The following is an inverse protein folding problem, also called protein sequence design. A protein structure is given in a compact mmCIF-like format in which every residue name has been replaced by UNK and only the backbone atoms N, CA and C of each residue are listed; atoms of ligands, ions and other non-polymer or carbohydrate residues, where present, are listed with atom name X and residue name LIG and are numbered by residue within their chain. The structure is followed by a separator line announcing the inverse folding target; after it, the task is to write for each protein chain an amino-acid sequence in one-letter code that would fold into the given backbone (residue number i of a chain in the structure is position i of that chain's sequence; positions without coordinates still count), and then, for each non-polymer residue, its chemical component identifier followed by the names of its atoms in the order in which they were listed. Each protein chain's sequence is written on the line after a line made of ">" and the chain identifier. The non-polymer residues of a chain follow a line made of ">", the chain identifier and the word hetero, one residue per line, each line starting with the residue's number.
data_IF_336096560207
#
_entry.id   IF_336096560207
#
_cell.length_a   1.000
_cell.length_b   1.000
_cell.length_c   1.000
_cell.angle_alpha   90.00
_cell.angle_beta   90.00
_cell.angle_gamma   90.00
#
_symmetry.space_group_name_H-M   'P 1'
#
loop_
_entity.id
_entity.type
_entity.pdbx_description
1 polymer ?
#
# COMPACT_ATOMS: atom_id res chain seq x y z
N UNK A 1 10.51 16.36 17.56
CA UNK A 1 10.37 14.86 17.80
C UNK A 1 9.30 14.92 16.86
N UNK A 2 10.38 14.97 15.51
CA UNK A 2 9.40 14.41 13.82
C UNK A 2 8.36 13.10 13.97
N UNK A 3 7.18 13.07 14.14
CA UNK A 3 6.38 12.02 13.87
C UNK A 3 6.62 11.53 12.08
N UNK A 4 7.51 10.01 12.19
CA UNK A 4 8.54 9.31 11.51
C UNK A 4 6.78 8.99 10.83
N UNK A 5 6.18 9.01 9.86
CA UNK A 5 5.17 8.94 9.75
C UNK A 5 5.39 7.60 8.90
N UNK A 6 5.38 6.10 9.41
CA UNK A 6 5.39 4.95 8.89
C UNK A 6 4.85 5.00 7.77
N UNK A 7 5.72 4.50 6.57
CA UNK A 7 4.70 4.39 5.42
C UNK A 7 4.85 3.12 4.99
N UNK A 8 4.14 2.30 4.37
CA UNK A 8 3.83 1.22 4.30
C UNK A 8 3.82 1.24 2.50
N UNK A 9 4.78 0.70 1.97
CA UNK A 9 4.46 0.71 0.71
C UNK A 9 4.76 -1.08 -0.13
N UNK A 10 3.36 -1.25 -0.59
CA UNK A 10 2.94 -2.35 -1.24
C UNK A 10 3.48 -2.58 -2.82
N UNK A 11 3.35 -3.81 -3.15
CA UNK A 11 3.68 -4.07 -4.60
C UNK A 11 2.24 -4.67 -5.44
N UNK A 12 2.03 -4.18 -6.25
CA UNK A 12 0.65 -4.79 -6.65
C UNK A 12 1.11 -5.76 -7.67
N UNK A 13 0.00 -5.38 -9.04
CA UNK A 13 0.79 -5.93 -10.19
C UNK A 13 1.86 -5.02 -11.00
N UNK A 14 2.72 -5.45 -11.70
CA UNK A 14 3.65 -4.32 -12.45
C UNK A 14 3.09 -3.59 -13.47
N UNK A 15 3.14 -2.14 -13.72
CA UNK A 15 3.95 -1.42 -12.99
C UNK A 15 3.35 -0.70 -11.77
N UNK A 16 2.60 -1.40 -11.15
CA UNK A 16 1.44 -0.37 -9.66
C UNK A 16 2.18 -0.78 -8.45
N UNK A 17 1.78 0.17 -7.87
CA UNK A 17 2.23 -0.05 -5.80
C UNK A 17 1.17 0.89 -5.61
N UNK A 18 1.06 0.75 -4.55
CA UNK A 18 0.05 0.86 -3.60
C UNK A 18 0.83 1.59 -1.99
N UNK A 19 0.70 2.66 -1.43
CA UNK A 19 1.30 3.48 -0.23
C UNK A 19 0.07 3.66 0.66
N UNK A 20 0.28 2.65 1.97
CA UNK A 20 -1.02 3.60 2.82
C UNK A 20 -0.22 4.74 3.89
N UNK A 21 -0.69 5.26 3.90
CA UNK A 21 -0.01 6.36 5.09
C UNK A 21 -0.70 6.13 6.62
N UNK A 22 -0.80 4.59 6.88
CA UNK A 22 -1.29 4.83 7.84
C UNK A 22 -0.28 4.34 9.08
N UNK A 23 -0.33 5.14 10.48
CA UNK A 23 0.93 5.34 11.00
C UNK A 23 0.57 3.84 12.26
N UNK A 24 0.97 2.52 12.44
CA UNK A 24 0.96 1.82 13.13
C UNK A 24 0.89 2.42 14.77
N UNK A 25 0.21 1.55 15.49
CA UNK A 25 0.44 2.03 17.21
C UNK A 25 1.33 1.15 17.67
N UNK A 26 2.12 -0.22 16.79
CA UNK A 26 2.82 -0.87 17.87
C UNK A 26 3.95 -1.48 16.38
N UNK A 27 4.92 -2.01 17.51
CA UNK A 27 6.33 -2.97 17.20
C UNK A 27 5.79 -3.33 15.30
N UNK A 28 7.00 -3.66 14.56
CA UNK A 28 6.78 -3.98 13.30
C UNK A 28 6.82 -5.36 13.00
N UNK A 29 5.18 -5.57 12.87
CA UNK A 29 5.04 -6.54 12.57
C UNK A 29 4.54 -6.74 11.30
N UNK A 30 4.32 -8.11 10.30
CA UNK A 30 4.29 -8.34 9.14
C UNK A 30 2.79 -7.81 9.10
N UNK A 31 2.77 -6.96 7.95
CA UNK A 31 1.32 -6.34 7.64
C UNK A 31 0.91 -6.83 6.04
N UNK A 32 -0.01 -7.14 6.03
CA UNK A 32 -0.39 -7.56 5.04
C UNK A 32 -1.95 -6.62 4.57
N UNK A 33 -1.76 -6.35 3.09
CA UNK A 33 -2.73 -6.00 2.56
C UNK A 33 -3.38 -6.57 1.42
N UNK A 34 -4.94 -6.78 1.95
CA UNK A 34 -5.63 -7.95 1.38
C UNK A 34 -7.42 -7.03 1.02
N UNK A 35 -8.04 -7.97 -0.05
CA UNK A 35 -9.21 -7.38 0.30
C UNK A 35 -10.30 -8.78 0.57
N UNK A 36 -10.96 -8.23 1.66
CA UNK A 36 -11.86 -8.58 2.49
C UNK A 36 -13.56 -8.54 1.68
N UNK A 37 -14.14 -9.47 2.12
CA UNK A 37 -15.45 -9.31 2.01
C UNK A 37 -16.20 -8.70 2.57
N UNK A 38 -16.71 -7.01 1.88
CA UNK A 38 -17.15 -6.54 3.28
C UNK A 38 -18.95 -6.51 3.12
N UNK A 39 -18.93 -6.12 4.24
CA UNK A 39 -20.86 -6.98 5.03
C UNK A 39 -22.07 -6.03 4.30
N UNK A 40 -21.65 -5.64 3.45
CA UNK A 40 -22.95 -4.12 2.89
C UNK A 40 -21.84 -4.23 1.05
N UNK A 41 -21.65 -3.95 0.46
CA UNK A 41 -21.55 -3.74 -0.83
C UNK A 41 -20.06 -3.30 -0.86
N UNK A 42 -19.42 -4.60 -1.72
CA UNK A 42 -17.78 -4.89 -2.66
C UNK A 42 -16.91 -5.13 -1.56
N UNK A 43 -15.76 -5.72 -2.16
CA UNK A 43 -14.25 -5.78 -1.59
C UNK A 43 -14.02 -4.97 -0.89
N UNK A 44 -13.39 -4.95 0.59
CA UNK A 44 -13.43 -3.86 1.41
C UNK A 44 -11.58 -3.75 1.55
N UNK A 45 -10.59 -3.06 1.10
CA UNK A 45 -9.60 -3.28 1.62
C UNK A 45 -8.95 -3.18 2.78
N UNK A 46 -8.26 -4.41 3.28
CA UNK A 46 -7.95 -4.59 4.49
C UNK A 46 -6.75 -4.53 4.80
N UNK A 47 -5.96 -3.53 5.67
CA UNK A 47 -5.10 -3.97 5.96
C UNK A 47 -4.79 -4.43 7.17
N UNK A 48 -3.66 -5.62 7.24
CA UNK A 48 -3.79 -6.86 8.62
C UNK A 48 -2.55 -6.32 9.01
N UNK A 49 -2.65 -6.61 10.27
CA UNK A 49 -1.36 -6.27 11.34
C UNK A 49 -1.67 -7.07 12.58
N UNK A 50 -0.64 -8.23 12.81
CA UNK A 50 -0.34 -9.30 13.59
C UNK A 50 -1.77 -9.30 14.85
N UNK A 51 -2.13 -8.16 15.16
CA UNK A 51 -3.26 -8.18 15.80
C UNK A 51 -4.22 -7.19 15.25
N UNK A 52 -3.94 -6.40 14.48
CA UNK A 52 -5.25 -5.92 13.96
C UNK A 52 -5.62 -5.75 12.38
N UNK A 53 -7.06 -5.63 12.36
CA UNK A 53 -7.25 -5.83 10.90
C UNK A 53 -8.18 -3.84 10.91
N UNK A 54 -7.28 -3.07 10.04
CA UNK A 54 -7.73 -1.66 9.45
C UNK A 54 -8.40 -1.59 8.26
N UNK A 55 -9.57 -1.05 8.28
CA UNK A 55 -10.24 -0.84 6.91
C UNK A 55 -9.64 0.14 6.31
N UNK A 56 -9.28 -0.27 5.29
CA UNK A 56 -8.75 1.21 4.06
C UNK A 56 -10.09 1.96 3.73
N UNK A 57 -9.89 3.56 3.81
CA UNK A 57 -11.01 4.01 2.94
C UNK A 57 -10.24 4.75 1.60
N UNK A 58 -11.10 5.84 0.79
CA UNK A 58 -10.35 6.58 -0.31
C UNK A 58 -10.09 7.36 0.32
N UNK A 59 -8.03 7.88 0.08
CA UNK A 59 -7.69 8.75 1.20
C UNK A 59 -6.63 8.41 2.11
N UNK A 60 -6.85 6.94 2.44
CA UNK A 60 -5.97 6.31 3.42
C UNK A 60 -4.64 5.45 2.24
N UNK A 61 -4.93 5.39 1.24
CA UNK A 61 -3.57 5.05 0.52
C UNK A 61 -3.14 6.01 -0.66
N UNK A 62 -2.52 5.93 -1.31
CA UNK A 62 -2.38 6.60 -2.66
C UNK A 62 -1.80 5.62 -3.43
N UNK A 63 -1.96 5.13 -4.84
CA UNK A 63 -1.61 4.44 -5.93
C UNK A 63 -0.89 5.33 -6.57
N UNK A 64 0.05 4.80 -7.28
CA UNK A 64 1.62 5.27 -7.62
C UNK A 64 1.82 4.05 -9.34
N UNK A 65 2.19 4.70 -10.23
CA UNK A 65 2.75 4.11 -11.46
C UNK A 65 3.86 4.32 -10.89
N UNK A 66 4.96 2.97 -11.56
CA UNK A 66 5.91 3.24 -11.81
C UNK A 66 6.60 3.45 -13.14
N UNK A 67 7.10 3.71 -13.81
CA UNK A 67 8.57 3.64 -14.98
C UNK A 67 9.46 2.13 -14.46
N UNK A 68 9.27 1.34 -15.71
CA UNK A 68 10.21 0.34 -15.94
C UNK A 68 11.16 0.26 -14.83
N UNK A 69 12.30 1.67 -15.46
CA UNK A 69 13.16 1.85 -13.89
C UNK A 69 12.90 2.21 -12.54
N UNK A 70 11.54 2.94 -12.30
CA UNK A 70 11.50 3.14 -11.19
C UNK A 70 11.38 1.68 -10.20
N UNK A 71 10.80 0.64 -11.43
CA UNK A 71 10.37 -0.45 -10.53
C UNK A 71 11.56 -1.45 -10.76
N UNK A 72 12.41 -1.18 -11.14
CA UNK A 72 13.47 -1.96 -11.08
C UNK A 72 14.42 -1.31 -10.12
N UNK A 73 14.38 0.27 -9.96
CA UNK A 73 14.78 0.42 -8.14
C UNK A 73 14.75 0.38 -6.99
N UNK A 74 13.08 0.02 -7.35
CA UNK A 74 12.02 -0.12 -5.87
C UNK A 74 12.64 -1.74 -5.47
N UNK A 75 13.04 -2.70 -6.67
CA UNK A 75 13.13 -3.75 -6.16
C UNK A 75 14.82 -3.94 -5.87
N UNK A 76 15.30 -2.58 -5.76
CA UNK A 76 16.64 -2.91 -5.64
C UNK A 76 16.54 -2.30 -4.37
N UNK A 77 15.72 -1.78 -3.84
CA UNK A 77 15.38 -0.98 -2.56
C UNK A 77 15.71 0.12 -2.57
N UNK A 78 16.57 1.20 -3.58
CA UNK A 78 16.42 2.52 -3.97
C UNK A 78 14.90 3.30 -4.13
N UNK A 79 14.07 3.52 -3.25
CA UNK A 79 12.47 3.89 -3.38
C UNK A 79 12.73 5.33 -3.39
N UNK A 80 12.95 5.99 -4.27
CA UNK A 80 12.37 7.09 -4.32
C UNK A 80 10.98 7.76 -4.70
N UNK A 81 10.32 7.62 -3.98
CA UNK A 81 8.84 7.72 -3.88
C UNK A 81 8.71 9.30 -4.63
N UNK A 82 9.11 10.29 -4.36
CA UNK A 82 8.79 11.48 -4.58
C UNK A 82 8.45 12.02 -5.91
N UNK A 83 9.48 11.16 -7.06
CA UNK A 83 8.94 11.16 -8.54
C UNK A 83 7.66 9.97 -8.87
N UNK A 84 7.25 9.40 -8.04
CA UNK A 84 6.64 8.42 -8.55
C UNK A 84 4.92 9.23 -9.34
N UNK A 85 3.89 8.62 -10.60
CA UNK A 85 3.16 9.63 -10.68
C UNK A 85 1.78 8.83 -9.81
N UNK A 86 1.40 9.89 -9.17
CA UNK A 86 0.04 9.44 -8.17
C UNK A 86 -1.21 9.41 -9.21
N UNK A 87 -1.67 8.33 -8.93
CA UNK A 87 -2.81 8.06 -9.73
C UNK A 87 -4.59 8.03 -8.69
N UNK A 88 -4.92 8.98 -8.66
CA UNK A 88 -6.02 9.03 -8.18
C UNK A 88 -7.56 7.99 -8.41
N UNK A 89 -6.73 6.81 -8.09
CA UNK A 89 -7.78 5.63 -7.88
C UNK A 89 -8.36 5.57 -6.63
N UNK A 90 -9.78 5.50 -6.82
CA UNK A 90 -10.83 5.05 -5.83
C UNK A 90 -10.43 3.42 -5.42
N UNK A 91 -10.97 3.20 -3.85
CA UNK A 91 -11.08 1.59 -3.67
C UNK A 91 -12.12 1.12 -4.67
N UNK A 92 -13.16 1.55 -5.38
CA UNK A 92 -13.96 1.10 -6.12
C UNK A 92 -13.30 0.71 -7.16
N UNK A 93 -12.43 1.75 -7.94
CA UNK A 93 -11.62 1.55 -9.27
C UNK A 93 -11.10 -0.04 -8.76
N UNK A 94 -9.74 0.29 -7.80
CA UNK A 94 -8.91 -0.78 -7.53
C UNK A 94 -9.95 -2.27 -7.16
N UNK A 95 -11.07 -2.10 -6.49
CA UNK A 95 -11.66 -3.62 -6.46
C UNK A 95 -11.78 -4.15 -7.97
N UNK A 96 -11.96 -3.78 -8.68
CA UNK A 96 -12.61 -4.00 -10.34
C UNK A 96 -10.87 -4.19 -10.70
N UNK A 97 -10.30 -3.74 -10.97
CA UNK A 97 -8.74 -3.44 -11.22
C UNK A 97 -8.15 -5.01 -11.31
N UNK A 98 -8.30 -6.23 -12.29
CA UNK A 98 -7.11 -7.12 -11.41
C UNK A 98 -5.55 -6.57 -11.62
N UNK A 99 -5.33 -5.91 -11.57
CA UNK A 99 -3.62 -5.64 -11.15
C UNK A 99 -3.61 -5.51 -9.96
N UNK A 100 -4.61 -5.05 -8.90
CA UNK A 100 -4.72 -4.83 -7.67
C UNK A 100 -5.22 -6.01 -6.94
N UNK A 101 -5.53 -7.15 -7.43
CA UNK A 101 -6.15 -8.23 -6.93
C UNK A 101 -5.43 -8.62 -5.35
N UNK A 102 -3.62 -8.55 -5.66
CA UNK A 102 -2.71 -8.79 -4.73
C UNK A 102 -1.79 -7.94 -4.25
N UNK A 103 -1.15 -7.95 -2.71
CA UNK A 103 -0.42 -7.21 -2.58
C UNK A 103 0.44 -7.32 -2.50
N UNK A 104 2.05 -7.38 -2.16
CA UNK A 104 3.06 -8.12 -1.96
C UNK A 104 3.81 -6.42 -0.84
N UNK A 105 4.07 -6.85 0.30
CA UNK A 105 4.91 -5.89 1.11
C UNK A 105 6.23 -5.41 0.71
N UNK A 106 6.65 -4.17 0.16
CA UNK A 106 7.86 -4.11 -0.59
C UNK A 106 8.64 -3.37 0.18
N UNK A 107 8.01 -2.46 1.34
CA UNK A 107 9.29 -1.86 2.48
C UNK A 107 8.10 -1.52 3.66
N UNK A 108 8.80 -1.61 4.64
CA UNK A 108 8.62 -0.57 5.46
C UNK A 108 9.58 0.17 5.58
N UNK A 109 9.09 1.58 6.01
CA UNK A 109 9.99 3.21 6.46
C UNK A 109 9.99 2.96 7.90
N UNK A 110 10.54 1.54 8.44
CA UNK A 110 11.05 1.57 9.32
C UNK A 110 12.23 2.20 9.67
N UNK A 111 12.17 3.63 10.28
CA UNK A 111 13.69 3.84 10.38
C UNK A 111 14.52 3.38 11.42
N UNK A 112 15.45 2.57 11.50
CA UNK A 112 16.37 2.08 12.31
C UNK A 112 16.89 2.93 13.19
#
# INVERSE_FOLDING_TARGET
>A
METISSQWLFSASPPYCLQTHITPQAEPTPVQLDWRPGRTQGSQLTLASDHECRRLNDGDFTVFRLTEFQWQSMLAGNSEVEHWERLPFTLSELAVHPEFATFTLMSSTEAQ
#
